data_IF_605653937516
#
_entry.id   IF_605653937516
#
_cell.length_a   1.000
_cell.length_b   1.000
_cell.length_c   1.000
_cell.angle_alpha   90.00
_cell.angle_beta   90.00
_cell.angle_gamma   90.00
#
_symmetry.space_group_name_H-M   'P 1'
#
loop_
_entity.id
_entity.type
_entity.pdbx_description
1 polymer ?
#
# COMPACT_ATOMS: atom_id res chain seq x y z
N UNK A 1 36.96 21.92 -33.30
CA UNK A 1 37.95 22.73 -32.45
C UNK A 1 36.74 22.46 -31.03
N UNK A 2 36.57 20.92 -30.78
CA UNK A 2 36.85 20.38 -29.49
C UNK A 2 36.22 20.85 -28.33
N UNK A 3 35.64 19.63 -28.03
CA UNK A 3 35.08 20.07 -26.37
C UNK A 3 34.70 19.13 -25.68
N UNK A 4 34.74 17.00 -25.84
CA UNK A 4 34.10 16.19 -25.23
C UNK A 4 34.63 16.30 -23.89
N UNK A 5 33.67 16.01 -22.99
CA UNK A 5 34.52 15.62 -21.87
C UNK A 5 33.49 14.38 -20.99
N UNK A 6 33.69 13.23 -21.17
CA UNK A 6 33.90 11.94 -20.56
C UNK A 6 34.59 12.63 -18.84
N UNK A 7 33.85 11.80 -18.06
CA UNK A 7 33.80 11.31 -16.75
C UNK A 7 32.80 10.26 -16.10
N UNK A 8 33.28 9.01 -16.21
CA UNK A 8 32.67 7.80 -15.52
C UNK A 8 32.59 7.86 -14.16
N UNK A 9 32.27 7.07 -13.29
CA UNK A 9 31.34 6.52 -12.51
C UNK A 9 31.71 6.25 -11.38
N UNK A 10 31.47 6.56 -9.51
CA UNK A 10 31.91 5.83 -8.78
C UNK A 10 31.17 5.11 -7.43
N UNK A 11 30.95 4.19 -7.91
CA UNK A 11 29.95 2.97 -6.92
C UNK A 11 30.62 2.97 -5.15
N UNK A 12 29.59 3.00 -4.60
CA UNK A 12 30.23 2.76 -2.77
C UNK A 12 28.94 1.98 -2.50
N UNK A 13 29.36 0.79 -2.67
CA UNK A 13 28.80 -0.56 -1.61
C UNK A 13 29.21 0.04 -0.24
N UNK A 14 28.52 0.02 0.81
CA UNK A 14 28.96 -0.26 2.46
C UNK A 14 28.08 -1.02 2.92
N UNK A 15 29.34 -1.97 3.28
CA UNK A 15 28.82 -3.63 3.99
C UNK A 15 27.94 -3.76 5.62
N UNK A 16 27.19 -4.12 5.43
CA UNK A 16 26.40 -4.37 6.92
C UNK A 16 27.18 -5.38 7.51
N UNK A 17 27.43 -5.24 9.06
CA UNK A 17 28.37 -6.54 9.65
C UNK A 17 27.53 -7.22 10.95
N UNK A 18 27.83 -8.51 10.23
CA UNK A 18 26.92 -10.00 10.38
C UNK A 18 27.56 -10.17 12.24
N UNK A 19 26.54 -10.20 12.97
CA UNK A 19 27.09 -10.31 14.50
C UNK A 19 26.17 -12.06 14.60
N UNK A 20 26.92 -12.95 14.49
CA UNK A 20 27.04 -14.31 15.38
C UNK A 20 27.23 -14.23 16.79
N UNK A 21 26.06 -14.27 17.65
CA UNK A 21 26.60 -14.92 18.93
C UNK A 21 25.22 -15.70 19.80
N UNK A 22 25.86 -16.76 20.19
CA UNK A 22 24.90 -17.43 21.05
C UNK A 22 24.00 -18.99 21.09
N UNK A 23 24.62 -19.85 21.58
CA UNK A 23 23.83 -21.14 21.22
C UNK A 23 23.14 -21.23 22.91
N UNK A 24 22.30 -21.65 23.43
CA UNK A 24 22.01 -22.98 24.01
C UNK A 24 20.47 -23.64 23.99
N UNK A 25 20.79 -25.11 23.77
CA UNK A 25 19.17 -26.12 24.07
C UNK A 25 19.26 -25.98 25.26
N UNK A 26 18.08 -26.47 26.08
CA UNK A 26 17.85 -27.48 26.43
C UNK A 26 16.33 -28.54 26.45
N UNK A 27 16.78 -29.79 26.19
CA UNK A 27 15.56 -30.71 26.52
C UNK A 27 15.23 -30.98 27.55
N UNK A 28 13.62 -31.59 27.50
CA UNK A 28 12.97 -32.24 28.38
C UNK A 28 11.67 -32.44 28.03
N UNK A 29 11.69 -34.20 27.89
CA UNK A 29 10.29 -34.87 27.68
C UNK A 29 8.99 -34.42 28.78
N UNK A 30 7.75 -34.74 28.78
CA UNK A 30 7.47 -35.12 29.02
C UNK A 30 6.07 -35.58 28.47
N UNK A 31 5.80 -37.24 28.56
CA UNK A 31 4.42 -38.19 27.97
C UNK A 31 3.42 -37.95 28.84
N UNK A 32 2.04 -37.65 28.45
CA UNK A 32 1.02 -37.51 29.02
C UNK A 32 -0.17 -38.31 28.58
N UNK A 33 -0.68 -39.26 28.05
CA UNK A 33 -1.69 -39.85 27.60
C UNK A 33 -2.79 -39.63 28.90
N UNK A 34 -4.24 -39.26 28.51
CA UNK A 34 -5.34 -39.58 29.28
C UNK A 34 -6.71 -39.24 28.30
N UNK A 35 -6.91 -40.12 27.37
CA UNK A 35 -8.24 -40.66 27.29
C UNK A 35 -9.40 -40.58 28.25
N UNK A 36 -10.11 -39.81 28.36
CA UNK A 36 -11.49 -39.79 28.81
C UNK A 36 -12.68 -39.51 27.75
N UNK A 37 -13.00 -40.35 27.00
CA UNK A 37 -14.79 -40.84 27.83
C UNK A 37 -15.67 -40.14 27.15
N UNK A 38 -16.55 -40.17 25.82
CA UNK A 38 -17.91 -40.32 24.87
C UNK A 38 -18.48 -39.47 26.42
N UNK A 39 -19.23 -38.29 26.41
CA UNK A 39 -20.75 -38.18 27.04
C UNK A 39 -21.53 -37.91 25.57
N UNK A 40 -22.93 -38.80 25.50
CA UNK A 40 -23.85 -38.14 24.55
C UNK A 40 -24.53 -37.11 25.12
N UNK A 41 -24.93 -36.06 24.88
CA UNK A 41 -25.74 -34.94 25.54
C UNK A 41 -25.94 -34.02 23.88
N UNK A 42 -26.07 -34.56 22.83
CA UNK A 42 -26.79 -33.73 21.60
C UNK A 42 -27.98 -33.81 22.32
N UNK A 43 -28.62 -32.29 22.45
CA UNK A 43 -29.64 -31.67 22.07
C UNK A 43 -29.50 -29.91 22.64
N UNK A 44 -29.12 -29.52 21.95
CA UNK A 44 -29.58 -28.03 21.62
C UNK A 44 -28.97 -27.57 20.38
N UNK A 45 -29.47 -27.40 19.24
CA UNK A 45 -29.25 -27.20 17.69
C UNK A 45 -29.57 -25.81 17.76
N UNK A 46 -28.99 -24.61 18.30
CA UNK A 46 -28.99 -23.44 18.37
C UNK A 46 -27.76 -22.58 17.81
N UNK A 47 -28.32 -21.87 16.29
CA UNK A 47 -27.06 -21.93 15.51
C UNK A 47 -26.29 -20.08 15.98
N UNK A 48 -25.75 -21.09 16.59
CA UNK A 48 -24.29 -19.96 17.64
C UNK A 48 -23.81 -19.88 16.12
N UNK A 49 -23.99 -18.95 15.11
CA UNK A 49 -23.10 -18.16 14.44
C UNK A 49 -22.14 -17.44 15.69
N UNK A 50 -20.74 -18.25 15.62
CA UNK A 50 -19.95 -17.48 16.33
C UNK A 50 -19.80 -16.15 15.31
N UNK A 51 -19.96 -15.34 15.87
CA UNK A 51 -19.27 -14.44 14.68
C UNK A 51 -17.33 -14.72 14.44
N UNK A 52 -17.06 -15.00 12.99
CA UNK A 52 -15.50 -14.62 12.85
C UNK A 52 -14.88 -13.73 13.28
N UNK A 53 -14.89 -14.22 14.79
CA UNK A 53 -13.81 -12.69 15.17
C UNK A 53 -12.45 -12.69 14.21
N UNK A 54 -11.85 -13.38 13.43
CA UNK A 54 -11.21 -13.04 12.91
C UNK A 54 -11.17 -13.10 11.00
N UNK A 55 -12.23 -12.01 10.18
CA UNK A 55 -12.29 -12.06 9.37
C UNK A 55 -11.11 -10.43 9.36
N UNK A 56 -9.81 -10.94 9.10
CA UNK A 56 -8.47 -10.28 8.96
C UNK A 56 -8.98 -9.58 7.62
N UNK A 57 -9.28 -8.23 7.42
CA UNK A 57 -9.75 -7.80 6.56
C UNK A 57 -8.73 -7.67 5.73
N UNK A 58 -9.11 -8.32 4.14
CA UNK A 58 -7.77 -8.58 3.21
C UNK A 58 -6.96 -7.92 3.34
N UNK A 59 -6.80 -6.52 3.27
CA UNK A 59 -6.08 -5.33 3.28
C UNK A 59 -4.68 -5.51 4.73
N UNK A 60 -5.03 -6.17 5.52
CA UNK A 60 -4.18 -6.19 6.54
C UNK A 60 -3.02 -7.43 5.84
N UNK A 61 -3.49 -8.06 4.84
CA UNK A 61 -2.59 -8.97 4.63
C UNK A 61 -1.23 -8.35 3.75
N UNK A 62 -1.29 -6.97 3.61
CA UNK A 62 -0.67 -5.92 2.64
C UNK A 62 -0.39 -5.14 4.03
N UNK A 63 -0.24 -5.45 4.93
CA UNK A 63 0.73 -4.64 5.84
C UNK A 63 -0.48 -3.05 6.32
N UNK A 64 -1.77 -2.82 5.67
CA UNK A 64 -2.28 -1.69 5.87
C UNK A 64 -2.72 -1.44 6.98
N UNK A 65 -3.29 -0.15 7.83
CA UNK A 65 -3.80 -0.16 8.84
C UNK A 65 -4.82 0.27 8.68
N UNK A 66 -5.69 -0.74 9.04
CA UNK A 66 -7.65 -1.03 8.49
C UNK A 66 -8.21 -1.18 9.96
N UNK A 67 -9.17 -0.40 10.22
CA UNK A 67 -10.58 -0.69 10.48
C UNK A 67 -11.61 -1.52 9.81
N UNK A 68 -12.07 -2.38 10.63
CA UNK A 68 -13.70 -3.07 10.12
C UNK A 68 -14.64 -2.63 10.96
N UNK A 69 -15.87 -2.33 10.29
CA UNK A 69 -16.39 -1.83 10.81
C UNK A 69 -17.69 -3.01 10.81
N UNK A 70 -17.87 -3.55 11.73
CA UNK A 70 -18.64 -5.18 12.40
C UNK A 70 -19.91 -5.34 11.51
N UNK A 71 -20.12 -3.86 11.57
CA UNK A 71 -22.16 -3.94 11.40
C UNK A 71 -21.88 -3.84 9.73
N UNK A 72 -20.93 -3.22 8.84
CA UNK A 72 -21.22 -2.77 7.57
C UNK A 72 -20.59 -3.03 6.46
N UNK A 73 -19.48 -4.59 6.65
CA UNK A 73 -18.48 -4.65 6.12
C UNK A 73 -17.92 -4.00 5.80
N UNK A 74 -17.67 -2.55 6.01
CA UNK A 74 -17.00 -1.55 5.20
C UNK A 74 -15.15 -1.82 5.60
N UNK A 75 -14.35 -1.74 5.20
CA UNK A 75 -13.08 -1.32 5.82
C UNK A 75 -12.65 0.34 5.78
N UNK A 76 -11.88 0.70 6.59
CA UNK A 76 -11.49 1.73 7.06
C UNK A 76 -10.32 1.99 6.79
N UNK A 77 -9.54 2.88 6.18
CA UNK A 77 -8.35 3.22 5.81
C UNK A 77 -7.57 4.42 7.16
N UNK A 78 -6.77 4.19 7.57
CA UNK A 78 -6.30 5.36 8.34
C UNK A 78 -5.30 6.10 7.90
N UNK A 79 -4.96 6.93 7.59
CA UNK A 79 -3.87 7.86 6.46
C UNK A 79 -2.78 8.10 7.63
N UNK A 80 -1.52 7.83 7.38
CA UNK A 80 -0.02 8.68 7.74
C UNK A 80 0.39 7.61 8.33
N UNK A 81 -0.32 6.28 8.26
CA UNK A 81 0.86 5.12 9.45
C UNK A 81 1.62 4.23 8.24
N UNK A 82 1.13 4.23 7.88
CA UNK A 82 1.75 2.94 6.77
C UNK A 82 1.49 3.53 5.06
N UNK A 83 0.89 4.12 4.85
CA UNK A 83 0.16 4.72 3.53
C UNK A 83 0.06 6.07 3.82
N UNK A 84 0.11 6.76 2.49
CA UNK A 84 -0.57 8.46 2.43
C UNK A 84 -1.28 8.11 1.41
N UNK A 85 -1.97 9.22 1.26
CA UNK A 85 -3.06 9.09 -0.13
C UNK A 85 -2.66 10.50 -1.09
N UNK A 86 -2.65 10.35 -1.92
CA UNK A 86 -2.79 11.79 -3.23
C UNK A 86 -4.08 11.29 -4.21
N UNK A 87 -4.49 12.52 -3.91
CA UNK A 87 -5.65 12.88 -5.06
C UNK A 87 -5.76 13.39 -6.13
N UNK A 88 -5.75 13.42 -7.48
CA UNK A 88 -5.93 14.03 -8.45
C UNK A 88 -6.67 13.82 -9.52
N UNK A 89 -7.25 14.90 -10.16
CA UNK A 89 -8.31 14.60 -11.32
C UNK A 89 -8.11 13.65 -12.33
N UNK A 90 -8.96 12.77 -12.52
CA UNK A 90 -9.06 11.88 -13.58
C UNK A 90 -7.88 11.68 -14.49
N UNK A 91 -8.33 13.13 -15.43
CA UNK A 91 -7.63 13.03 -16.62
C UNK A 91 -5.62 13.10 -16.57
N UNK A 92 -4.91 13.72 -15.30
CA UNK A 92 -4.17 13.66 -15.18
C UNK A 92 -3.71 12.51 -14.04
N UNK A 93 -4.43 11.63 -13.31
CA UNK A 93 -4.35 10.19 -12.67
C UNK A 93 -3.98 9.47 -14.11
N UNK A 94 -5.03 8.94 -14.77
CA UNK A 94 -4.49 8.17 -15.25
C UNK A 94 -3.30 8.31 -16.66
N UNK A 95 -2.67 9.75 -16.74
CA UNK A 95 -1.24 9.91 -17.32
C UNK A 95 -0.18 9.67 -16.46
N UNK A 96 -0.44 9.72 -15.25
CA UNK A 96 0.42 9.39 -14.17
C UNK A 96 0.41 7.93 -14.09
N UNK A 97 -0.38 7.45 -13.93
CA UNK A 97 -0.46 6.22 -13.54
C UNK A 97 0.05 5.17 -14.97
N UNK A 98 -0.52 5.64 -15.91
CA UNK A 98 0.43 4.88 -17.49
C UNK A 98 1.64 5.29 -17.08
N UNK A 99 2.33 6.61 -17.05
CA UNK A 99 3.43 6.38 -16.80
C UNK A 99 4.15 5.99 -15.44
N UNK A 100 4.05 5.70 -14.40
CA UNK A 100 4.54 4.62 -13.46
C UNK A 100 4.33 2.93 -13.81
N UNK A 101 3.29 2.62 -14.96
CA UNK A 101 3.17 1.46 -15.18
C UNK A 101 4.23 1.24 -16.75
N UNK A 102 4.56 2.29 -17.06
CA UNK A 102 5.94 1.87 -17.95
C UNK A 102 7.27 1.39 -17.05
N UNK A 103 7.17 2.20 -16.13
CA UNK A 103 8.53 1.94 -15.12
C UNK A 103 7.90 0.56 -14.34
N UNK A 104 7.22 0.19 -14.25
CA UNK A 104 6.75 -1.23 -12.86
C UNK A 104 6.83 -0.90 -12.14
N UNK A 105 6.01 0.88 -11.37
CA UNK A 105 6.09 1.22 -10.49
C UNK A 105 4.48 1.83 -10.04
N UNK A 106 3.85 0.71 -11.20
CA UNK A 106 2.10 1.62 -10.86
C UNK A 106 1.78 0.67 -9.85
N UNK A 107 1.60 1.46 -8.33
CA UNK A 107 0.82 1.43 -7.23
C UNK A 107 -0.67 0.64 -7.63
N UNK A 108 -1.58 0.75 -6.10
CA UNK A 108 -3.05 0.68 -5.90
C UNK A 108 -3.59 2.34 -6.48
N UNK A 109 -4.55 2.02 -7.25
CA UNK A 109 -5.28 3.21 -7.18
C UNK A 109 -6.59 3.15 -7.00
N UNK A 110 -7.57 4.03 -7.06
CA UNK A 110 -8.95 3.86 -6.48
C UNK A 110 -9.86 5.36 -7.36
N UNK A 111 -10.58 5.02 -8.23
CA UNK A 111 -11.16 5.81 -8.31
C UNK A 111 -12.60 6.66 -7.08
N UNK A 112 -12.71 8.13 -6.96
CA UNK A 112 -13.30 8.61 -5.93
C UNK A 112 -13.73 9.99 -6.72
N UNK A 113 -15.05 9.41 -6.99
CA UNK A 113 -15.88 10.66 -8.47
C UNK A 113 -14.95 11.14 -9.55
N UNK A 114 -14.91 12.52 -9.44
CA UNK A 114 -14.20 12.86 -10.93
C UNK A 114 -12.45 12.71 -10.85
N UNK A 115 -12.36 12.50 -9.27
CA UNK A 115 -10.97 11.96 -8.98
C UNK A 115 -10.30 10.61 -9.09
N UNK A 116 -9.01 10.45 -9.35
CA UNK A 116 -8.42 9.46 -8.51
C UNK A 116 -7.72 9.61 -7.03
N UNK A 117 -7.70 8.13 -6.16
CA UNK A 117 -7.00 8.47 -5.55
C UNK A 117 -5.95 7.64 -5.60
N UNK A 118 -4.62 7.62 -5.65
CA UNK A 118 -3.29 7.23 -5.70
C UNK A 118 -2.53 7.08 -4.15
N UNK A 119 -2.52 5.77 -3.98
CA UNK A 119 -1.81 4.52 -2.55
C UNK A 119 -0.23 5.18 -2.93
N UNK A 120 0.40 5.97 -1.95
CA UNK A 120 1.95 5.93 -1.59
C UNK A 120 2.51 5.42 -0.19
N UNK A 121 3.61 5.57 -0.08
CA UNK A 121 3.99 5.30 1.16
C UNK A 121 4.13 6.18 1.83
N UNK A 122 4.06 6.39 3.06
CA UNK A 122 3.87 7.43 4.15
C UNK A 122 4.99 8.45 4.09
N UNK A 123 4.98 9.51 4.14
CA UNK A 123 5.95 10.48 4.01
C UNK A 123 6.14 11.82 5.16
N UNK A 124 6.95 11.38 6.08
CA UNK A 124 7.00 12.10 7.83
C UNK A 124 6.46 12.86 7.96
N UNK A 125 6.74 14.03 6.75
CA UNK A 125 6.33 15.80 7.19
C UNK A 125 6.22 15.95 5.86
N UNK A 126 6.77 15.79 4.40
CA UNK A 126 6.71 16.38 3.45
C UNK A 126 5.71 17.11 2.78
N UNK A 127 5.85 18.44 2.67
CA UNK A 127 4.88 19.42 2.05
C UNK A 127 4.87 18.81 0.55
N UNK A 128 3.67 19.21 0.17
CA UNK A 128 2.91 18.83 -1.55
C UNK A 128 4.28 20.16 -2.04
N UNK A 129 5.24 19.77 -3.35
CA UNK A 129 5.87 20.84 -3.88
C UNK A 129 4.69 21.68 -4.83
N UNK A 130 5.62 23.36 -4.59
CA UNK A 130 4.43 23.89 -5.21
C UNK A 130 4.17 23.92 -6.64
N UNK A 131 5.02 23.57 -7.06
CA UNK A 131 4.84 22.92 -8.86
C UNK A 131 3.75 22.01 -9.28
N UNK A 132 2.63 21.57 -8.40
CA UNK A 132 2.38 20.34 -8.55
C UNK A 132 0.72 20.24 -7.80
N UNK A 133 0.30 21.60 -8.14
CA UNK A 133 -1.03 22.84 -7.83
C UNK A 133 -2.39 21.47 -8.15
N UNK A 134 -2.51 20.59 -8.99
CA UNK A 134 -3.37 19.41 -8.89
C UNK A 134 -3.53 18.21 -8.38
N UNK A 135 -2.12 18.66 -7.48
CA UNK A 135 -2.30 17.22 -6.37
C UNK A 135 -2.73 17.24 -5.09
N UNK A 136 -3.70 16.48 -4.69
CA UNK A 136 -3.86 16.84 -3.01
C UNK A 136 -3.46 15.87 -2.15
N UNK A 137 -2.74 16.43 -1.38
CA UNK A 137 -2.22 14.97 -0.07
C UNK A 137 -3.25 14.85 0.86
N UNK A 138 -4.23 13.60 1.24
CA UNK A 138 -5.21 13.68 1.99
C UNK A 138 -4.43 13.57 3.18
N UNK A 139 -5.24 14.49 4.62
CA UNK A 139 -4.31 14.61 5.58
C UNK A 139 -3.75 13.55 6.83
N UNK A 140 -3.15 13.23 7.40
CA UNK A 140 -2.34 12.33 8.31
C UNK A 140 -3.70 12.23 9.15
N UNK A 141 -3.82 10.95 9.68
CA UNK A 141 -5.26 10.70 10.61
C UNK A 141 -6.39 10.72 10.02
N UNK A 142 -7.22 11.33 8.66
CA UNK A 142 -7.91 10.81 7.96
C UNK A 142 -8.31 9.41 7.98
N UNK A 143 -9.87 9.43 7.91
CA UNK A 143 -10.19 8.06 7.52
C UNK A 143 -10.69 8.38 5.74
N UNK A 144 -10.61 7.03 5.39
CA UNK A 144 -11.15 6.70 4.34
C UNK A 144 -11.40 5.32 4.31
N UNK A 145 -12.84 5.42 3.66
CA UNK A 145 -13.41 3.99 3.10
C UNK A 145 -12.55 3.39 1.84
N UNK A 146 -12.79 2.26 2.36
CA UNK A 146 -11.84 1.56 1.50
C UNK A 146 -13.38 0.68 0.34
N UNK A 147 -13.17 0.59 -0.42
CA UNK A 147 -14.26 -0.71 -1.32
C UNK A 147 -13.59 -2.04 -0.77
N UNK A 148 -14.36 -3.06 -1.30
CA UNK A 148 -13.76 -4.20 -1.67
C UNK A 148 -12.97 -4.65 -2.60
N UNK A 149 -11.94 -5.75 -2.42
CA UNK A 149 -10.86 -5.80 -3.59
C UNK A 149 -11.29 -6.02 -5.29
N UNK A 150 -12.10 -7.02 -5.20
CA UNK A 150 -13.13 -7.00 -6.50
C UNK A 150 -13.92 -5.99 -6.96
N UNK A 151 -13.97 -4.78 -5.99
CA UNK A 151 -14.93 -3.69 -6.65
C UNK A 151 -14.54 -2.79 -7.79
N UNK A 152 -15.16 -2.49 -9.06
CA UNK A 152 -14.53 -2.08 -10.25
C UNK A 152 -13.82 -0.29 -9.88
N UNK A 153 -14.43 -0.33 -8.75
CA UNK A 153 -13.75 1.36 -8.47
C UNK A 153 -12.07 1.32 -8.44
N UNK A 154 -11.83 0.01 -7.91
CA UNK A 154 -10.11 -0.16 -8.38
C UNK A 154 -9.68 -0.17 -9.64
N UNK A 155 -8.66 0.80 -9.91
CA UNK A 155 -7.72 0.83 -11.38
C UNK A 155 -6.94 -0.09 -11.21
N UNK A 156 -6.10 0.04 -10.07
CA UNK A 156 -5.35 -1.26 -9.52
C UNK A 156 -5.34 -1.62 -8.57
N UNK A 157 -5.82 -2.82 -8.00
CA UNK A 157 -5.85 -3.22 -6.65
C UNK A 157 -4.91 -3.08 -6.04
N UNK A 158 -4.56 -3.65 -4.89
CA UNK A 158 -3.19 -3.33 -3.77
C UNK A 158 -2.96 -4.82 -4.10
N UNK A 159 -1.81 -5.53 -4.18
CA UNK A 159 -1.06 -6.64 -3.65
C UNK A 159 -0.14 -6.96 -3.28
N UNK A 160 0.28 -7.98 -2.61
CA UNK A 160 1.45 -8.32 -1.56
C UNK A 160 2.48 -8.22 -2.02
N UNK A 161 3.21 -8.99 -3.59
CA UNK A 161 4.35 -8.43 -4.33
C UNK A 161 4.44 -7.24 -4.87
N UNK A 162 3.50 -6.09 -4.33
CA UNK A 162 4.04 -5.03 -4.99
C UNK A 162 3.89 -3.54 -3.94
N UNK A 163 4.70 -3.17 -3.17
CA UNK A 163 4.50 -2.13 -2.39
C UNK A 163 3.99 -1.05 -3.06
N UNK A 164 3.48 0.06 -2.27
CA UNK A 164 2.68 1.08 -2.93
C UNK A 164 4.42 1.89 -2.92
N UNK A 165 3.84 2.76 -3.95
CA UNK A 165 5.13 3.61 -4.67
C UNK A 165 5.94 4.95 -3.43
N UNK A 166 6.45 5.42 -3.64
CA UNK A 166 7.15 6.52 -2.60
C UNK A 166 6.18 7.84 -3.37
N UNK A 167 6.21 8.86 -2.87
CA UNK A 167 5.35 9.94 -3.29
C UNK A 167 6.82 10.77 -3.96
N UNK A 168 7.99 10.73 -3.63
CA UNK A 168 8.95 10.72 -5.34
C UNK A 168 8.48 10.48 -6.66
N UNK A 169 8.37 9.23 -6.49
CA UNK A 169 8.16 8.40 -7.98
C UNK A 169 6.84 9.18 -8.40
N UNK A 170 6.17 9.13 -7.85
CA UNK A 170 4.62 9.82 -8.12
C UNK A 170 4.80 11.43 -8.38
N UNK A 171 5.61 12.27 -7.49
CA UNK A 171 5.75 13.78 -8.18
C UNK A 171 6.58 13.56 -9.39
N UNK A 172 7.68 12.87 -9.75
CA UNK A 172 8.30 12.35 -10.91
C UNK A 172 6.96 12.12 -11.99
N UNK A 173 6.56 10.85 -11.81
CA UNK A 173 5.66 10.64 -12.59
C UNK A 173 4.33 11.97 -13.35
N UNK A 174 3.97 12.66 -12.22
CA UNK A 174 3.23 13.90 -13.05
C UNK A 174 3.92 14.87 -13.21
N UNK A 175 4.93 15.17 -13.13
CA UNK A 175 5.94 16.17 -14.17
C UNK A 175 6.30 15.57 -15.03
N UNK A 176 6.45 14.10 -15.69
CA UNK A 176 6.14 13.52 -16.51
C UNK A 176 5.40 13.65 -17.50
N UNK A 177 3.83 13.10 -16.93
CA UNK A 177 2.29 13.44 -17.44
C UNK A 177 2.30 14.83 -17.92
N UNK A 178 3.21 15.80 -17.15
CA UNK A 178 2.25 17.11 -17.90
C UNK A 178 3.02 17.92 -18.99
N UNK A 179 4.54 17.01 -18.80
CA UNK A 179 5.38 17.70 -19.65
C UNK A 179 5.04 16.40 -21.31
N UNK A 180 4.42 15.70 -21.39
CA UNK A 180 3.54 14.96 -22.18
C UNK A 180 2.73 15.79 -22.54
N UNK A 181 1.70 16.27 -21.57
CA UNK A 181 0.26 17.08 -21.97
C UNK A 181 0.67 18.19 -22.92
N UNK A 182 1.68 19.05 -22.76
CA UNK A 182 2.01 20.22 -23.26
C UNK A 182 2.22 19.72 -24.70
N UNK A 183 1.32 20.80 -25.52
CA UNK A 183 1.70 20.70 -27.18
C UNK A 183 2.60 21.11 -27.30
N UNK A 184 3.44 20.62 -28.73
CA UNK A 184 4.42 21.45 -29.04
C UNK A 184 4.16 21.97 -29.84
N UNK A 185 3.40 23.52 -29.45
CA UNK A 185 3.59 24.67 -30.30
C UNK A 185 4.67 24.94 -30.84
N UNK A 186 4.89 24.36 -31.91
CA UNK A 186 6.55 24.05 -32.85
C UNK A 186 6.22 26.08 -33.55
N UNK A 187 6.23 26.93 -33.06
CA UNK A 187 6.78 28.26 -33.81
C UNK A 187 7.43 28.38 -34.80
#
# INVERSE_FOLDING_TARGET
MTGQQLLSPAACCSALPFGEVGATRPTRRQRGRRAHLADPCSRFREGSRTPDMNSTSEYRSYGWWVQNDPNSDHTTLIIGGRISVLRMPAPIAARVHRVLAIHLQAGPALVDGDDWVLFTQPDGRGDLPEDLDEVTAVPTGSRMDLPPLDDPGWITPPRADRPVPSRQVIFSAVRRARAEARPLVTA
#
